data_IF_678839247184
#
_entry.id   IF_678839247184
#
_cell.length_a   1.000
_cell.length_b   1.000
_cell.length_c   1.000
_cell.angle_alpha   90.00
_cell.angle_beta   90.00
_cell.angle_gamma   90.00
#
_symmetry.space_group_name_H-M   'P 1'
#
loop_
_entity.id
_entity.type
_entity.pdbx_description
1 polymer ?
#
# COMPACT_ATOMS: atom_id res chain seq x y z
N UNK A 1 -18.51 14.84 -1.32
CA UNK A 1 -17.66 14.53 -0.87
C UNK A 1 -16.72 15.78 -0.99
N UNK A 2 -16.48 16.12 0.43
CA UNK A 2 -14.99 17.44 0.18
C UNK A 2 -14.17 17.09 0.16
N UNK A 3 -13.65 16.99 -0.99
CA UNK A 3 -11.73 16.07 -1.16
C UNK A 3 -10.94 16.73 -0.15
N UNK A 4 -11.13 18.22 -0.06
CA UNK A 4 -9.91 18.31 0.92
C UNK A 4 -9.57 17.79 2.59
N UNK A 5 -11.11 17.59 2.97
CA UNK A 5 -11.33 17.02 4.40
C UNK A 5 -10.92 15.44 4.33
N UNK A 6 -11.11 14.76 3.39
CA UNK A 6 -10.56 13.19 3.13
C UNK A 6 -9.04 13.56 3.31
N UNK A 7 -7.97 14.37 2.47
CA UNK A 7 -7.14 14.51 2.56
C UNK A 7 -6.69 15.02 4.03
N UNK A 8 -6.97 16.10 4.14
CA UNK A 8 -6.82 15.88 6.07
C UNK A 8 -6.61 14.98 6.69
N UNK A 9 -8.08 14.07 6.43
CA UNK A 9 -8.30 12.71 7.08
C UNK A 9 -7.37 11.69 7.40
N UNK A 10 -6.47 11.29 5.90
CA UNK A 10 -6.12 10.57 4.86
C UNK A 10 -4.55 10.85 5.83
N UNK A 11 -4.21 12.13 6.02
CA UNK A 11 -2.90 12.26 6.39
C UNK A 11 -3.06 12.55 7.67
N UNK A 12 -3.57 12.32 8.60
CA UNK A 12 -3.54 12.15 9.80
C UNK A 12 -3.64 10.74 10.30
N UNK A 13 -4.41 9.77 9.50
CA UNK A 13 -5.28 8.28 9.36
C UNK A 13 -5.20 7.82 8.46
N UNK A 14 -4.80 6.95 8.05
CA UNK A 14 -3.99 6.55 6.65
C UNK A 14 -5.40 5.18 5.81
N UNK A 15 -5.99 5.14 7.26
CA UNK A 15 -7.11 3.97 7.26
C UNK A 15 -8.47 4.88 6.97
N UNK A 16 -8.34 6.31 7.37
CA UNK A 16 -9.85 7.06 7.09
C UNK A 16 -9.75 6.86 5.83
N UNK A 17 -9.35 6.29 4.55
CA UNK A 17 -9.38 6.02 3.26
C UNK A 17 -10.85 4.83 3.07
N UNK A 18 -10.56 4.20 4.08
CA UNK A 18 -11.84 3.19 4.31
C UNK A 18 -13.60 3.92 4.19
N UNK A 19 -13.50 4.92 4.82
CA UNK A 19 -14.75 5.55 4.84
C UNK A 19 -15.11 6.70 3.56
N UNK A 20 -13.98 6.68 2.93
CA UNK A 20 -14.32 7.48 1.55
C UNK A 20 -14.50 6.86 0.86
N UNK A 21 -15.40 7.89 -0.07
CA UNK A 21 -16.32 7.23 -1.24
C UNK A 21 -15.51 6.37 -2.23
N UNK A 22 -15.75 5.81 -2.93
CA UNK A 22 -15.16 5.13 -4.64
C UNK A 22 -14.24 6.18 -5.23
N UNK A 23 -15.11 7.05 -5.46
CA UNK A 23 -14.24 8.17 -6.67
C UNK A 23 -13.22 8.72 -5.61
N UNK A 24 -13.01 8.83 -4.26
CA UNK A 24 -11.86 9.07 -3.54
C UNK A 24 -11.02 8.26 -2.98
N UNK A 25 -10.97 7.01 -3.29
CA UNK A 25 -10.49 5.39 -2.97
C UNK A 25 -9.70 5.57 -4.33
N UNK A 26 -10.09 6.32 -5.59
CA UNK A 26 -9.74 5.62 -6.62
C UNK A 26 -8.85 7.35 -7.29
N UNK A 27 -9.04 8.48 -6.18
CA UNK A 27 -7.97 9.34 -6.03
C UNK A 27 -6.77 8.99 -5.41
N UNK A 28 -5.85 8.94 -6.96
CA UNK A 28 -4.10 8.72 -6.54
C UNK A 28 -3.42 9.49 -5.75
N UNK A 29 -4.15 10.83 -5.96
CA UNK A 29 -2.85 11.68 -4.28
C UNK A 29 -3.68 11.69 -2.94
N UNK A 30 -5.01 11.11 -2.48
CA UNK A 30 -5.60 10.93 -1.62
C UNK A 30 -4.79 8.97 -1.50
N UNK A 31 -4.69 8.51 -2.21
CA UNK A 31 -4.15 7.48 -1.57
C UNK A 31 -2.81 7.09 -1.42
N UNK A 32 -2.19 7.93 -2.74
CA UNK A 32 -0.58 8.21 -1.80
C UNK A 32 -0.73 8.76 -0.70
N UNK A 33 -1.10 9.92 -0.07
CA UNK A 33 -1.32 10.56 0.53
C UNK A 33 -1.33 10.01 2.43
N UNK A 34 -1.99 8.43 1.62
CA UNK A 34 -3.33 7.45 2.82
C UNK A 34 -1.95 6.48 2.76
N UNK A 35 -1.27 6.49 1.96
CA UNK A 35 0.07 5.11 2.16
C UNK A 35 1.45 5.54 2.77
N UNK A 36 1.48 7.11 2.53
CA UNK A 36 2.29 8.02 2.95
C UNK A 36 2.73 8.09 4.79
N UNK A 37 1.27 7.90 5.29
CA UNK A 37 1.72 8.10 6.41
C UNK A 37 1.73 7.33 7.40
N UNK A 38 2.68 8.03 7.98
CA UNK A 38 3.22 7.55 9.35
C UNK A 38 2.89 8.12 10.66
N UNK A 39 1.25 7.73 10.53
CA UNK A 39 0.55 8.12 11.42
C UNK A 39 0.91 6.48 12.69
N UNK A 40 1.31 6.95 13.59
CA UNK A 40 1.53 6.44 15.24
C UNK A 40 0.47 5.73 15.38
N UNK A 41 -0.16 4.78 15.05
CA UNK A 41 -1.73 4.01 15.49
C UNK A 41 -1.36 2.43 14.79
N UNK A 42 -0.75 2.16 16.59
CA UNK A 42 -0.68 0.78 17.07
C UNK A 42 -0.80 -0.27 15.99
N UNK A 43 0.12 -1.19 16.02
CA UNK A 43 0.77 -2.39 15.17
C UNK A 43 -0.03 -3.24 14.82
N UNK A 44 -1.52 -3.19 14.24
CA UNK A 44 -2.19 -3.36 13.80
C UNK A 44 -2.83 -3.15 12.83
N UNK A 45 -2.54 -2.20 12.28
CA UNK A 45 -2.92 -1.50 10.60
C UNK A 45 -2.63 -0.85 9.67
N UNK A 46 -0.91 -0.89 9.89
CA UNK A 46 0.26 -0.56 8.74
C UNK A 46 -0.34 -1.55 7.64
N UNK A 47 -0.23 -0.60 6.37
CA UNK A 47 -0.78 -1.70 5.19
C UNK A 47 -1.95 -1.76 5.00
N UNK A 48 -3.07 -0.84 5.63
CA UNK A 48 -4.40 -1.32 5.19
C UNK A 48 -4.92 -0.09 4.48
N UNK A 49 -3.85 0.84 3.97
CA UNK A 49 -4.77 2.01 3.09
C UNK A 49 -4.55 1.35 1.92
N UNK A 50 -3.63 0.91 1.58
CA UNK A 50 -3.75 -0.21 -0.21
C UNK A 50 -4.54 -0.53 -0.36
N UNK A 51 -5.04 -1.85 0.78
CA UNK A 51 -6.07 -2.49 0.92
C UNK A 51 -7.60 -1.83 0.15
N UNK A 52 -7.92 -0.84 0.46
CA UNK A 52 -9.06 0.35 0.69
C UNK A 52 -8.53 1.04 -1.08
N UNK A 53 -7.57 0.91 -1.60
CA UNK A 53 -7.17 1.85 -3.33
C UNK A 53 -8.27 0.85 -4.29
N UNK A 54 -8.52 1.36 -5.31
CA UNK A 54 -9.08 0.83 -6.32
C UNK A 54 -7.73 -0.42 -7.07
N UNK A 55 -8.42 -1.28 -7.68
CA UNK A 55 -7.45 -2.11 -8.21
C UNK A 55 -6.56 -1.33 -9.19
N UNK A 56 -6.56 -0.76 -10.13
CA UNK A 56 -5.76 0.38 -10.87
C UNK A 56 -4.71 0.55 -9.93
N UNK A 57 -5.07 1.27 -8.94
CA UNK A 57 -3.65 1.70 -7.88
C UNK A 57 -3.39 1.00 -6.97
N UNK A 58 -3.66 -0.24 -6.68
CA UNK A 58 -3.35 -1.91 -6.30
C UNK A 58 -2.12 -2.05 -7.32
N UNK A 59 -2.64 -2.25 -8.78
CA UNK A 59 -1.30 -2.23 -9.39
C UNK A 59 -0.42 -1.07 -9.80
N UNK A 60 -0.49 0.09 -9.34
CA UNK A 60 0.75 1.30 -9.83
C UNK A 60 1.46 1.01 -9.07
N UNK A 61 2.54 0.49 -9.52
CA UNK A 61 4.01 0.22 -9.23
C UNK A 61 4.65 1.54 -7.90
N UNK A 62 4.26 2.56 -8.47
CA UNK A 62 5.04 3.73 -7.54
C UNK A 62 4.40 3.44 -6.47
N UNK A 63 3.22 3.76 -6.26
CA UNK A 63 2.14 3.41 -4.94
C UNK A 63 2.42 2.27 -4.15
N UNK A 64 2.33 1.44 -4.78
CA UNK A 64 2.95 -0.21 -4.22
C UNK A 64 4.25 0.29 -3.48
N UNK A 65 5.45 0.23 -4.02
CA UNK A 65 6.76 1.03 -3.79
C UNK A 65 6.45 1.37 -2.83
N UNK A 66 5.61 2.54 -2.37
CA UNK A 66 5.44 3.31 -1.55
C UNK A 66 5.22 3.23 -0.15
N UNK A 67 4.12 1.78 -0.80
CA UNK A 67 3.64 1.40 0.89
C UNK A 67 4.10 0.21 1.05
N UNK A 68 4.82 -0.59 0.46
CA UNK A 68 5.96 -1.48 1.40
C UNK A 68 6.97 -0.93 1.22
N UNK A 69 7.74 0.50 1.51
CA UNK A 69 8.70 0.91 1.39
C UNK A 69 8.58 1.76 3.16
N UNK A 70 7.13 1.46 3.51
CA UNK A 70 6.72 2.14 4.56
C UNK A 70 5.99 1.13 5.30
N UNK A 71 5.92 0.12 4.59
CA UNK A 71 4.83 -1.41 5.59
C UNK A 71 5.30 -2.16 4.28
N UNK A 72 6.11 -3.31 4.92
CA UNK A 72 6.50 -4.55 3.71
C UNK A 72 5.04 -5.44 4.22
N UNK A 73 4.29 -5.49 5.06
CA UNK A 73 3.21 -6.01 5.16
C UNK A 73 2.15 -5.48 3.95
N UNK A 74 2.17 -4.16 3.54
CA UNK A 74 1.25 -3.94 2.09
C UNK A 74 1.51 -4.49 1.29
N UNK A 75 2.29 -5.19 0.98
CA UNK A 75 2.49 -6.34 -0.58
C UNK A 75 1.97 -7.52 -0.46
N UNK A 76 0.97 -7.45 0.46
CA UNK A 76 -0.57 -8.42 0.59
C UNK A 76 -1.11 -7.91 0.07
N UNK A 77 -1.54 -6.95 -0.10
CA UNK A 77 -2.74 -5.99 -0.82
C UNK A 77 -2.43 -5.57 -2.01
N UNK A 78 -1.20 -5.50 -2.52
CA UNK A 78 -1.13 -5.40 -4.31
C UNK A 78 -1.40 -6.50 -4.65
N UNK A 79 -1.12 -6.06 -6.43
CA UNK A 79 -1.64 -6.96 -7.36
C UNK A 79 -0.64 -8.00 -7.68
N UNK A 80 -0.97 -9.36 -7.97
CA UNK A 80 -0.34 -10.33 -8.44
C UNK A 80 0.80 -10.50 -9.57
N UNK A 81 0.12 -9.20 -10.32
CA UNK A 81 1.22 -8.84 -11.49
C UNK A 81 2.45 -8.11 -11.02
N UNK A 82 2.98 -7.61 -9.31
CA UNK A 82 3.84 -7.05 -9.42
C UNK A 82 4.62 -8.31 -8.46
N UNK A 83 4.34 -9.36 -8.14
CA UNK A 83 5.03 -10.07 -7.34
C UNK A 83 6.19 -11.10 -8.20
N UNK A 84 6.50 -10.33 -9.01
CA UNK A 84 7.60 -10.91 -10.34
C UNK A 84 8.49 -9.13 -10.04
N UNK A 85 8.24 -7.75 -9.36
CA UNK A 85 8.60 -6.90 -9.98
C UNK A 85 9.66 -6.92 -8.14
N UNK A 86 11.45 -6.72 -8.81
CA UNK A 86 12.24 -7.19 -7.63
C UNK A 86 12.28 -6.19 -7.24
N UNK A 87 12.62 -5.31 -7.34
CA UNK A 87 12.43 -4.06 -7.00
C UNK A 87 11.86 -3.99 -5.31
N UNK A 88 10.08 -4.19 -6.05
CA UNK A 88 9.04 -3.89 -4.71
C UNK A 88 9.32 -4.80 -3.61
N UNK A 89 9.55 -6.30 -4.26
CA UNK A 89 9.74 -7.81 -3.73
C UNK A 89 10.77 -7.42 -2.57
N UNK A 90 11.82 -6.90 -2.63
CA UNK A 90 12.55 -6.89 -2.21
C UNK A 90 13.01 -5.95 -1.24
N UNK A 91 11.94 -4.45 -1.46
CA UNK A 91 11.83 -3.49 -0.65
C UNK A 91 10.85 -3.91 1.18
N UNK A 92 10.08 -4.87 -0.02
CA UNK A 92 9.01 -5.41 1.09
C UNK A 92 9.75 -6.59 2.22
N UNK A 93 10.47 -7.77 1.44
CA UNK A 93 11.31 -8.32 2.55
C UNK A 93 12.25 -7.97 3.18
N UNK A 94 12.51 -7.11 3.08
CA UNK A 94 13.84 -6.29 3.64
C UNK A 94 12.91 -5.57 4.83
N UNK A 95 12.15 -5.01 5.16
CA UNK A 95 11.34 -4.76 6.20
C UNK A 95 10.43 -5.72 6.67
N UNK A 96 9.91 -6.65 6.25
CA UNK A 96 9.18 -7.71 6.42
C UNK A 96 9.50 -9.20 6.11
N UNK A 97 10.30 -9.97 6.40
CA UNK A 97 10.75 -11.25 5.67
C UNK A 97 9.21 -11.90 5.46
N UNK A 98 8.35 -11.71 5.97
CA UNK A 98 7.31 -12.70 5.90
C UNK A 98 6.49 -12.20 4.42
N UNK A 99 6.97 -10.96 3.59
CA UNK A 99 6.55 -11.08 2.64
C UNK A 99 7.05 -11.63 1.35
N UNK A 100 7.87 -12.23 1.47
CA UNK A 100 8.92 -13.20 0.82
C UNK A 100 7.57 -14.56 0.12
N UNK A 101 6.61 -14.71 0.90
CA UNK A 101 5.71 -15.58 0.24
C UNK A 101 4.75 -15.27 -0.67
N UNK A 102 4.60 -13.93 -1.05
CA UNK A 102 3.84 -12.98 -1.97
C UNK A 102 4.26 -13.03 -2.92
N UNK A 103 6.07 -13.29 -2.73
CA UNK A 103 6.91 -13.20 -3.99
C UNK A 103 6.42 -14.49 -4.98
N UNK A 104 6.73 -14.02 -6.41
CA UNK A 104 6.58 -15.33 -7.78
C UNK A 104 7.15 -15.99 -7.02
N UNK A 105 7.53 -17.45 -7.76
CA UNK A 105 8.09 -18.32 -7.64
C UNK A 105 9.51 -18.52 -8.25
N UNK A 106 9.32 -17.56 -9.09
CA UNK A 106 10.74 -17.51 -10.07
C UNK A 106 11.40 -16.33 -8.95
N UNK A 107 11.12 -15.55 -8.25
CA UNK A 107 12.07 -14.63 -7.59
C UNK A 107 12.32 -15.04 -6.51
N UNK A 108 11.61 -16.10 -5.68
CA UNK A 108 11.32 -16.43 -4.68
C UNK A 108 12.60 -17.62 -4.72
N UNK A 109 13.24 -18.23 -5.71
CA UNK A 109 14.64 -18.74 -6.11
C UNK A 109 15.55 -18.36 -6.42
N UNK A 110 15.39 -16.61 -6.52
CA UNK A 110 16.94 -16.26 -7.23
C UNK A 110 17.06 -15.15 -5.91
N UNK A 111 16.50 -14.85 -4.84
CA UNK A 111 16.57 -14.18 -3.61
C UNK A 111 17.54 -15.77 -2.94
#
# INVERSE_FOLDING_TARGET
>A
NDRGIVLAAVTQFGYALEYASEELQDDREIVLAAVTQNGYTNALQEGIALFYASQELRNDREIVLTAVTHDGCAFEYANEELNNDREIVLAAVTDNGWALQFASQELRNEM
#
